data_IF_913452142936
#
_entry.id   IF_913452142936
#
_cell.length_a   1.000
_cell.length_b   1.000
_cell.length_c   1.000
_cell.angle_alpha   90.00
_cell.angle_beta   90.00
_cell.angle_gamma   90.00
#
_symmetry.space_group_name_H-M   'P 1'
#
loop_
_entity.id
_entity.type
_entity.pdbx_description
1 polymer ?
#
# COMPACT_ATOMS: atom_id res chain seq x y z
N UNK A 1 -18.84 -6.39 15.01
CA UNK A 1 -20.07 -5.32 13.64
C UNK A 1 -20.87 -5.87 13.09
N UNK A 2 -21.93 -6.07 12.76
CA UNK A 2 -23.01 -6.42 11.73
C UNK A 2 -22.28 -5.81 10.43
N UNK A 3 -22.07 -6.79 9.33
CA UNK A 3 -21.84 -6.06 8.56
C UNK A 3 -22.84 -6.37 7.28
N UNK A 4 -24.02 -5.10 6.89
CA UNK A 4 -24.64 -4.69 6.53
C UNK A 4 -24.82 -4.49 4.65
N UNK A 5 -23.34 -4.05 4.84
CA UNK A 5 -22.93 -3.31 3.00
C UNK A 5 -21.54 -2.81 3.13
N UNK A 6 -20.98 -4.14 2.11
CA UNK A 6 -19.72 -3.97 1.67
C UNK A 6 -19.30 -2.74 0.23
N UNK A 7 -18.63 -2.10 0.03
CA UNK A 7 -18.31 -1.41 -1.13
C UNK A 7 -17.02 -0.91 -1.52
N UNK A 8 -16.94 -1.65 -2.10
CA UNK A 8 -14.79 -1.60 -3.48
C UNK A 8 -15.26 -0.22 -3.79
N UNK A 9 -14.51 0.60 -3.30
CA UNK A 9 -14.60 2.10 -4.03
C UNK A 9 -13.29 1.83 -4.94
N UNK A 10 -12.47 1.30 -4.68
CA UNK A 10 -11.15 1.32 -5.73
C UNK A 10 -11.03 0.26 -5.71
N UNK A 11 -10.20 -0.68 -6.59
CA UNK A 11 -9.22 -2.21 -7.09
C UNK A 11 -8.47 -1.92 -8.30
N UNK A 12 -7.13 -2.28 -7.94
CA UNK A 12 -6.34 -2.19 -8.93
C UNK A 12 -5.27 -3.94 -8.44
N UNK A 13 -4.99 -4.38 -9.79
CA UNK A 13 -4.23 -5.38 -10.03
C UNK A 13 -2.90 -5.31 -10.51
N UNK A 14 -2.04 -6.01 -10.32
CA UNK A 14 -0.46 -5.54 -11.23
C UNK A 14 0.43 -6.56 -10.89
N UNK A 15 1.51 -6.21 -11.53
CA UNK A 15 2.57 -7.75 -10.74
C UNK A 15 3.96 -6.94 -11.45
N UNK A 16 4.91 -7.57 -11.08
CA UNK A 16 6.62 -7.05 -10.66
C UNK A 16 7.37 -8.23 -11.08
N UNK A 17 8.57 -8.24 -12.13
CA UNK A 17 9.82 -9.14 -12.19
C UNK A 17 11.14 -8.77 -12.30
N UNK A 18 11.95 -9.16 -11.62
CA UNK A 18 13.25 -8.67 -11.40
C UNK A 18 14.43 -10.14 -10.69
N UNK A 19 15.14 -10.14 -11.45
CA UNK A 19 16.73 -9.58 -11.61
C UNK A 19 17.78 -9.20 -10.45
N UNK A 20 17.36 -8.11 -9.94
CA UNK A 20 18.35 -7.29 -9.49
C UNK A 20 17.89 -6.58 -8.43
N UNK A 21 17.17 -7.36 -7.95
CA UNK A 21 16.36 -6.40 -6.51
C UNK A 21 16.65 -7.57 -4.87
N UNK A 22 17.81 -8.20 -4.94
CA UNK A 22 18.64 -8.77 -3.80
C UNK A 22 18.40 -7.77 -2.80
N UNK A 23 18.04 -7.78 -1.59
CA UNK A 23 17.90 -6.98 -0.18
C UNK A 23 17.66 -5.31 -0.17
N UNK A 24 16.95 -5.17 -1.79
CA UNK A 24 15.86 -3.92 -1.78
C UNK A 24 15.30 -3.75 -0.91
N UNK A 25 15.40 -2.47 -0.31
CA UNK A 25 14.84 -2.03 0.83
C UNK A 25 13.96 -0.78 0.50
N UNK A 26 12.61 -1.29 0.78
CA UNK A 26 11.86 0.24 0.96
C UNK A 26 10.52 0.23 2.06
N UNK A 27 10.26 1.64 1.77
CA UNK A 27 9.39 2.00 2.91
C UNK A 27 8.23 2.53 2.25
N UNK A 28 6.80 2.13 2.25
CA UNK A 28 6.16 2.64 1.87
C UNK A 28 4.70 2.87 2.58
N UNK A 29 3.44 3.46 2.36
CA UNK A 29 2.05 4.05 3.32
C UNK A 29 1.23 4.14 1.84
N UNK A 30 0.48 3.18 1.90
CA UNK A 30 -0.61 2.88 0.46
C UNK A 30 -1.98 3.04 1.28
N UNK A 31 -3.18 3.99 0.74
CA UNK A 31 -4.25 4.34 1.50
C UNK A 31 -5.16 2.66 1.08
N UNK A 32 -4.57 1.92 0.90
CA UNK A 32 -5.19 0.38 0.50
C UNK A 32 -5.06 -0.56 1.00
N UNK A 33 -6.03 -1.71 1.17
CA UNK A 33 -5.42 -2.74 1.64
C UNK A 33 -4.82 -3.44 0.41
N UNK A 34 -3.58 -4.11 0.63
CA UNK A 34 -2.38 -4.48 0.31
C UNK A 34 -2.11 -6.68 0.52
N UNK A 35 -2.66 -6.98 -0.88
CA UNK A 35 -2.57 -8.03 -0.65
C UNK A 35 -1.37 -8.52 -2.00
N UNK A 36 -0.33 -9.02 -1.67
CA UNK A 36 0.67 -9.09 -2.27
C UNK A 36 1.24 -10.76 -1.99
N UNK A 37 0.99 -11.41 -3.58
CA UNK A 37 1.98 -12.42 -3.04
C UNK A 37 2.87 -12.71 -4.19
N UNK A 38 4.47 -13.23 -3.60
CA UNK A 38 5.87 -13.68 -4.23
C UNK A 38 5.79 -15.15 -5.06
N UNK A 39 5.40 -15.13 -6.24
CA UNK A 39 5.31 -16.00 -7.12
C UNK A 39 6.91 -16.46 -7.24
N UNK A 40 7.80 -16.05 -7.47
CA UNK A 40 9.01 -16.45 -7.08
C UNK A 40 9.42 -15.64 -6.06
N UNK A 41 10.86 -15.96 -4.92
CA UNK A 41 11.68 -14.96 -4.01
C UNK A 41 10.35 -15.06 -2.94
N UNK A 42 11.29 -13.81 -2.01
CA UNK A 42 10.26 -13.85 -1.08
C UNK A 42 10.26 -12.66 -0.66
N UNK A 43 9.31 -11.92 0.54
CA UNK A 43 9.42 -10.83 1.11
C UNK A 43 9.86 -11.03 3.23
N UNK A 44 10.56 -10.08 3.12
CA UNK A 44 10.71 -9.66 4.67
C UNK A 44 9.29 -8.23 4.80
N UNK A 45 8.33 -8.50 5.34
CA UNK A 45 7.83 -7.15 5.92
C UNK A 45 7.39 -6.97 7.12
N UNK A 46 7.67 -5.79 7.65
CA UNK A 46 7.09 -4.99 9.02
C UNK A 46 6.14 -3.73 8.95
N UNK A 47 5.16 -3.81 9.64
CA UNK A 47 3.87 -3.11 9.95
C UNK A 47 4.02 -2.06 10.57
N UNK A 48 3.74 -1.13 10.49
CA UNK A 48 4.61 0.15 11.71
C UNK A 48 5.62 0.04 12.68
N UNK A 49 5.60 0.02 13.84
CA UNK A 49 6.84 -0.46 14.74
C UNK A 49 6.71 -1.84 14.82
N UNK A 50 6.45 -2.96 14.51
CA UNK A 50 6.14 -4.59 14.99
C UNK A 50 7.48 -5.09 14.16
N UNK A 51 7.30 -6.19 14.23
CA UNK A 51 8.37 -7.19 13.83
C UNK A 51 8.67 -7.54 12.94
N UNK A 52 9.75 -7.53 11.63
CA UNK A 52 9.57 -8.30 10.44
C UNK A 52 9.80 -9.77 10.43
N UNK A 53 8.56 -10.21 9.74
CA UNK A 53 7.74 -11.02 9.08
C UNK A 53 8.22 -11.54 7.46
N UNK A 54 8.65 -13.16 7.49
CA UNK A 54 9.04 -13.63 5.95
C UNK A 54 7.27 -14.51 5.40
N UNK A 55 7.34 -13.55 4.40
CA UNK A 55 6.56 -14.62 3.43
C UNK A 55 6.56 -15.58 2.66
N UNK A 56 8.24 -16.17 2.84
CA UNK A 56 8.96 -17.08 2.13
C UNK A 56 8.17 -17.24 0.43
N UNK A 57 8.79 -17.97 0.04
CA UNK A 57 8.61 -18.81 -1.31
C UNK A 57 6.97 -19.25 -2.12
N UNK A 58 6.21 -18.10 -2.69
CA UNK A 58 5.59 -18.20 -3.26
C UNK A 58 4.26 -18.26 -2.05
N UNK A 59 4.41 -17.51 -0.74
CA UNK A 59 3.55 -16.75 -0.12
C UNK A 59 2.83 -15.95 -0.17
N UNK A 60 2.66 -14.85 0.69
CA UNK A 60 1.51 -13.95 0.50
C UNK A 60 1.97 -12.82 2.01
N UNK A 61 1.87 -11.56 1.85
CA UNK A 61 1.59 -10.73 3.17
C UNK A 61 0.60 -9.90 2.83
N UNK A 62 -0.32 -9.03 3.78
CA UNK A 62 -1.30 -9.00 3.98
C UNK A 62 -1.16 -7.44 4.98
N UNK A 63 -1.16 -6.20 4.66
CA UNK A 63 -0.83 -5.07 4.83
C UNK A 63 -2.16 -3.95 4.58
N UNK A 64 -2.60 -4.23 5.96
CA UNK A 64 -3.92 -3.03 5.91
C UNK A 64 -3.48 -1.33 5.42
N UNK A 65 -4.64 -0.70 4.86
CA UNK A 65 -4.23 0.71 4.28
C UNK A 65 -3.68 1.70 5.48
N UNK A 66 -3.02 2.10 5.20
CA UNK A 66 -2.43 3.52 5.80
C UNK A 66 -1.51 3.23 6.53
N UNK A 67 -1.06 1.77 6.75
CA UNK A 67 -0.14 1.72 8.16
C UNK A 67 1.19 1.92 7.19
N UNK A 68 2.51 1.87 7.81
CA UNK A 68 3.52 2.21 7.56
C UNK A 68 4.34 0.59 7.07
N UNK A 69 4.47 0.26 5.50
CA UNK A 69 5.00 -1.03 5.39
C UNK A 69 6.52 -0.94 5.05
N UNK A 70 7.54 -1.57 5.59
CA UNK A 70 8.98 -1.65 5.93
C UNK A 70 8.99 -2.92 4.57
N UNK A 71 9.34 -3.14 3.64
CA UNK A 71 9.72 -4.70 2.42
C UNK A 71 10.87 -4.52 2.12
N UNK A 72 11.58 -5.67 2.43
CA UNK A 72 13.06 -6.26 1.38
C UNK A 72 12.40 -7.34 0.41
N UNK A 73 12.74 -7.15 -0.42
CA UNK A 73 12.77 -8.04 -1.49
C UNK A 73 13.82 -9.11 -1.43
N UNK A 74 13.77 -10.49 -1.31
CA UNK A 74 14.51 -11.63 -1.80
C UNK A 74 14.12 -12.69 -2.70
N UNK A 75 15.21 -11.91 -3.94
CA UNK A 75 14.98 -13.07 -4.91
C UNK A 75 15.42 -14.68 -4.57
N UNK A 76 14.41 -15.58 -5.73
CA UNK A 76 14.63 -17.19 -5.31
C UNK A 76 15.68 -17.45 -5.71
N UNK A 77 16.50 -18.35 -4.82
CA UNK A 77 18.23 -18.89 -4.76
C UNK A 77 18.33 -20.08 -6.33
N UNK A 78 17.61 -20.25 -6.68
CA UNK A 78 17.61 -21.06 -7.85
C UNK A 78 17.60 -20.19 -9.06
N UNK A 79 16.30 -19.43 -9.08
CA UNK A 79 16.00 -18.78 -10.19
C UNK A 79 16.94 -17.64 -10.33
N UNK A 80 17.47 -17.13 -9.66
CA UNK A 80 17.86 -15.50 -9.22
C UNK A 80 16.76 -14.38 -9.60
N UNK A 81 15.22 -14.67 -9.08
CA UNK A 81 14.80 -14.02 -9.88
C UNK A 81 13.80 -13.50 -9.00
N UNK A 82 12.91 -12.31 -8.57
CA UNK A 82 11.81 -11.96 -7.99
C UNK A 82 10.62 -12.07 -8.71
N UNK A 83 9.34 -12.14 -8.70
CA UNK A 83 8.74 -12.55 -9.85
C UNK A 83 7.29 -12.14 -8.43
N UNK A 84 6.21 -11.11 -8.60
CA UNK A 84 5.30 -10.66 -7.76
C UNK A 84 3.92 -10.45 -8.61
N UNK A 85 3.00 -10.44 -7.79
CA UNK A 85 1.98 -10.11 -7.78
C UNK A 85 0.93 -9.50 -7.28
N UNK A 86 -0.12 -8.49 -6.77
CA UNK A 86 -0.47 -7.94 -6.25
C UNK A 86 -2.14 -7.06 -6.65
N UNK A 87 -3.15 -6.92 -4.99
CA UNK A 87 -4.22 -6.47 -5.50
C UNK A 87 -4.20 -5.24 -4.19
N UNK A 88 -4.55 -4.12 -4.95
CA UNK A 88 -5.14 -3.21 -4.02
C UNK A 88 -6.16 -2.97 -3.78
N UNK A 89 -7.29 -2.69 -2.92
CA UNK A 89 -8.03 -2.84 -2.56
C UNK A 89 -8.46 -1.58 -1.65
N UNK A 90 -9.57 -0.57 -1.82
CA UNK A 90 -10.07 0.59 -0.60
C UNK A 90 -11.86 -0.34 -0.59
N UNK A 91 -12.08 -0.83 0.59
CA UNK A 91 -13.54 -1.28 0.98
C UNK A 91 -14.10 -0.37 1.89
N UNK A 92 -15.09 0.21 1.65
CA UNK A 92 -15.79 0.23 2.84
C UNK A 92 -17.10 -0.44 3.66
N UNK A 93 -17.00 -0.34 4.92
CA UNK A 93 -18.08 -1.19 5.37
C UNK A 93 -19.35 0.02 5.75
N UNK A 94 -20.64 -0.67 6.21
CA UNK A 94 -21.90 0.18 6.33
C UNK A 94 -21.62 1.86 6.30
N UNK A 95 -20.67 1.88 4.82
CA UNK A 95 -20.43 3.42 4.63
C UNK A 95 -19.64 4.24 5.25
N UNK A 96 -19.09 3.76 6.27
CA UNK A 96 -18.15 4.65 7.29
C UNK A 96 -17.02 3.96 7.63
N UNK A 97 -16.69 2.63 7.55
CA UNK A 97 -15.44 2.05 8.20
C UNK A 97 -14.67 1.15 7.08
N UNK A 98 -13.15 1.93 6.80
CA UNK A 98 -12.45 0.50 6.19
C UNK A 98 -12.62 -0.63 6.55
N UNK A 99 -12.49 -1.44 5.71
CA UNK A 99 -12.44 -3.39 5.64
C UNK A 99 -11.43 -3.75 7.01
N UNK A 100 -10.30 -3.53 5.86
CA UNK A 100 -9.27 -3.37 7.03
C UNK A 100 -9.44 -2.74 8.64
N UNK A 101 -9.48 -2.00 8.50
CA UNK A 101 -9.59 -1.38 10.12
C UNK A 101 -10.47 -2.20 10.87
N UNK A 102 -11.66 -3.35 10.68
CA UNK A 102 -12.27 -3.74 11.25
C UNK A 102 -11.40 -5.08 11.80
N UNK A 103 -10.22 -5.83 11.01
CA UNK A 103 -9.74 -7.11 11.43
C UNK A 103 -8.45 -6.55 11.74
N UNK A 104 -7.63 -8.05 12.68
CA UNK A 104 -6.39 -7.99 12.52
C UNK A 104 -5.58 -9.30 11.67
N UNK A 105 -4.88 -8.91 10.54
CA UNK A 105 -4.52 -9.55 9.77
C UNK A 105 -3.44 -10.46 9.85
N UNK A 106 -3.14 -11.44 9.68
CA UNK A 106 -1.65 -12.38 9.59
C UNK A 106 -0.64 -11.03 7.99
N UNK A 107 0.12 -10.92 9.00
CA UNK A 107 1.04 -10.07 8.21
C UNK A 107 1.82 -10.84 7.10
N UNK A 108 2.27 -11.89 7.59
CA UNK A 108 2.87 -13.04 6.12
C UNK A 108 1.95 -14.46 6.78
N UNK A 109 1.61 -14.68 5.56
CA UNK A 109 1.33 -16.12 5.28
C UNK A 109 1.51 -17.21 4.06
N UNK A 110 2.51 -17.97 4.97
CA UNK A 110 3.19 -19.12 3.92
C UNK A 110 2.49 -19.90 2.48
N UNK A 111 3.11 -20.33 1.71
CA UNK A 111 2.63 -20.98 0.96
C UNK A 111 1.41 -22.36 0.96
N UNK A 112 2.24 -22.84 2.19
CA UNK A 112 1.63 -23.91 2.82
C UNK A 112 -0.05 -23.63 2.93
N UNK A 113 -0.41 -22.66 4.06
CA UNK A 113 -1.45 -21.80 4.24
C UNK A 113 -2.26 -21.26 3.47
N UNK A 114 -1.59 -21.09 2.31
CA UNK A 114 -2.03 -19.76 1.36
C UNK A 114 -2.97 -20.56 0.35
N UNK A 115 -3.60 -21.65 -0.61
CA UNK A 115 -4.54 -22.87 -1.11
C UNK A 115 -5.53 -21.97 -1.53
N UNK A 116 -6.01 -21.15 -0.93
CA UNK A 116 -7.16 -20.36 -1.00
C UNK A 116 -6.75 -19.43 -1.76
N UNK A 117 -6.18 -18.34 -1.02
CA UNK A 117 -5.46 -17.32 -1.88
C UNK A 117 -5.13 -17.24 -3.42
N UNK A 118 -4.42 -18.17 -3.39
CA UNK A 118 -4.05 -18.60 -4.94
C UNK A 118 -4.67 -19.08 -5.58
N UNK A 119 -5.72 -19.63 -5.38
CA UNK A 119 -6.97 -20.17 -6.34
C UNK A 119 -7.75 -18.58 -7.03
N UNK A 120 -8.00 -17.47 -5.45
CA UNK A 120 -8.46 -16.28 -5.96
C UNK A 120 -7.35 -15.42 -6.78
N UNK A 121 -6.28 -15.39 -6.70
CA UNK A 121 -5.58 -14.70 -7.38
C UNK A 121 -5.56 -15.05 -8.23
N UNK A 122 -5.21 -16.43 -8.75
CA UNK A 122 -4.99 -17.38 -10.29
C UNK A 122 -6.39 -16.43 -11.14
N UNK A 123 -7.29 -16.59 -10.64
CA UNK A 123 -9.01 -15.94 -11.37
C UNK A 123 -8.61 -14.37 -11.83
N UNK A 124 -8.13 -13.63 -10.45
CA UNK A 124 -8.18 -12.53 -10.87
C UNK A 124 -7.16 -12.25 -11.91
N UNK A 125 -6.38 -12.93 -11.76
CA UNK A 125 -5.01 -12.75 -13.22
C UNK A 125 -5.44 -13.17 -14.81
N UNK A 126 -6.47 -14.43 -14.25
CA UNK A 126 -6.95 -14.67 -15.57
C UNK A 126 -7.79 -13.89 -16.35
N UNK A 127 -8.17 -13.41 -15.76
CA UNK A 127 -9.80 -12.72 -16.26
C UNK A 127 -9.27 -11.38 -16.54
N UNK A 128 -10.08 -10.53 -17.57
CA UNK A 128 -9.76 -8.91 -17.91
C UNK A 128 -10.69 -8.23 -17.32
N UNK A 129 -12.04 -9.23 -17.04
CA UNK A 129 -13.51 -9.15 -16.72
C UNK A 129 -13.76 -8.46 -15.14
N UNK A 130 -14.19 -6.97 -15.72
CA UNK A 130 -14.47 -6.00 -14.38
C UNK A 130 -15.80 -6.86 -13.77
N UNK A 131 -16.82 -7.13 -13.76
CA UNK A 131 -17.28 -7.88 -13.15
C UNK A 131 -16.80 -9.30 -12.23
N UNK A 132 -16.04 -10.44 -12.87
CA UNK A 132 -15.73 -11.32 -12.81
C UNK A 132 -14.31 -10.77 -11.62
N UNK A 133 -13.55 -9.68 -11.47
CA UNK A 133 -12.48 -9.28 -11.02
C UNK A 133 -12.75 -8.41 -9.19
N UNK A 134 -13.97 -7.82 -9.69
CA UNK A 134 -15.27 -7.35 -8.57
C UNK A 134 -15.81 -8.39 -7.71
N UNK A 135 -16.52 -10.00 -8.40
CA UNK A 135 -17.16 -11.02 -7.34
C UNK A 135 -15.38 -11.46 -6.73
N UNK A 136 -14.08 -11.81 -7.51
CA UNK A 136 -13.21 -12.17 -6.52
C UNK A 136 -12.61 -11.65 -5.74
N UNK A 137 -12.96 -10.16 -6.17
CA UNK A 137 -12.57 -8.80 -5.06
C UNK A 137 -13.45 -9.58 -3.86
N UNK A 138 -14.84 -9.46 -3.56
CA UNK A 138 -15.69 -9.87 -2.77
C UNK A 138 -15.13 -11.43 -2.11
N UNK A 139 -15.21 -12.03 -3.10
CA UNK A 139 -14.70 -13.45 -1.89
C UNK A 139 -13.31 -13.82 -1.51
N UNK A 140 -11.93 -12.88 -2.18
CA UNK A 140 -10.73 -12.38 -0.85
C UNK A 140 -11.58 -11.49 -0.17
N UNK A 141 -12.17 -10.44 0.38
CA UNK A 141 -12.46 -9.79 1.42
C UNK A 141 -13.11 -11.16 2.52
N UNK A 142 -14.00 -11.92 1.94
CA UNK A 142 -14.78 -13.10 2.81
C UNK A 142 -13.53 -13.82 3.12
N UNK A 143 -12.67 -14.25 2.54
CA UNK A 143 -11.42 -15.25 2.84
C UNK A 143 -10.10 -14.54 3.85
N UNK A 144 -10.19 -12.94 3.72
CA UNK A 144 -9.27 -12.15 4.67
C UNK A 144 -10.27 -12.26 6.09
N UNK A 145 -11.45 -11.94 6.16
CA UNK A 145 -12.00 -12.21 7.59
C UNK A 145 -11.89 -13.19 8.01
N UNK A 146 -12.18 -14.36 7.41
CA UNK A 146 -12.07 -15.86 8.03
C UNK A 146 -10.26 -16.12 7.88
N UNK A 147 -9.50 -15.51 7.96
CA UNK A 147 -8.71 -15.88 8.36
C UNK A 147 -7.89 -14.49 9.58
N UNK A 148 -8.88 -13.62 9.64
CA UNK A 148 -8.56 -12.63 11.01
C UNK A 148 -8.12 -13.25 12.04
N UNK A 149 -7.17 -12.75 12.57
CA UNK A 149 -6.53 -13.49 13.97
C UNK A 149 -7.63 -13.01 15.47
N UNK A 150 -8.08 -11.65 14.84
CA UNK A 150 -9.05 -11.17 15.74
C UNK A 150 -10.15 -9.87 14.99
N UNK A 151 -11.19 -9.56 15.67
CA UNK A 151 -11.73 -8.25 15.31
C UNK A 151 -10.39 -6.73 16.08
N UNK A 152 -10.28 -6.05 15.28
CA UNK A 152 -9.61 -4.70 15.72
C UNK A 152 -10.56 -4.00 16.22
N UNK A 153 -9.86 -3.74 17.49
CA UNK A 153 -10.75 -2.29 18.21
C UNK A 153 -10.46 -0.85 17.20
N UNK A 154 -11.89 -0.52 16.74
CA UNK A 154 -12.22 0.65 15.92
C UNK A 154 -10.93 1.62 15.94
N UNK A 155 -9.97 1.89 15.03
CA UNK A 155 -9.20 3.32 15.50
C UNK A 155 -9.92 4.02 15.99
N UNK A 156 -9.12 5.00 16.54
CA UNK A 156 -9.34 6.08 17.42
C UNK A 156 -9.62 7.41 16.49
N UNK A 157 -11.16 7.65 16.68
CA UNK A 157 -11.84 8.30 15.54
C UNK A 157 -11.17 9.59 15.12
N UNK A 158 -10.63 10.23 15.97
CA UNK A 158 -9.60 11.44 15.33
C UNK A 158 -8.29 11.31 14.86
N UNK A 159 -8.11 9.72 14.78
CA UNK A 159 -6.70 9.94 14.52
C UNK A 159 -7.14 9.38 12.61
N UNK A 160 -8.36 8.98 12.94
CA UNK A 160 -8.63 8.25 11.15
C UNK A 160 -9.06 9.59 10.78
N UNK A 161 -9.88 10.59 11.73
CA UNK A 161 -10.34 11.98 10.86
C UNK A 161 -8.88 12.85 9.92
N UNK A 162 -7.75 12.50 10.88
CA UNK A 162 -6.87 13.23 10.48
C UNK A 162 -6.06 12.66 9.58
N UNK A 163 -6.19 10.94 9.45
CA UNK A 163 -5.52 10.27 8.59
C UNK A 163 -6.15 10.55 6.90
N UNK A 164 -7.94 10.49 7.30
CA UNK A 164 -8.43 10.90 5.49
C UNK A 164 -8.23 12.21 5.64
N UNK A 165 -8.10 13.24 6.31
CA UNK A 165 -7.58 14.43 5.82
C UNK A 165 -7.01 14.85 4.90
N UNK A 166 -5.31 13.87 5.68
CA UNK A 166 -4.25 13.91 4.69
C UNK A 166 -4.25 13.48 3.45
N UNK A 167 -5.12 12.41 3.14
CA UNK A 167 -5.25 11.30 1.98
C UNK A 167 -6.40 12.43 0.92
N UNK A 168 -7.15 13.40 1.36
CA UNK A 168 -7.76 14.24 0.95
C UNK A 168 -7.05 15.31 0.36
N UNK A 169 -6.03 16.05 1.10
CA UNK A 169 -5.81 17.08 1.04
C UNK A 169 -4.27 17.17 0.82
N UNK A 170 -3.24 16.02 0.69
CA UNK A 170 -1.87 15.67 0.21
C UNK A 170 -1.00 16.75 -0.54
N UNK A 171 -1.65 17.39 -1.71
CA UNK A 171 -1.18 18.49 -2.17
C UNK A 171 -1.10 19.31 -1.45
N UNK A 172 -1.98 19.75 -0.36
CA UNK A 172 -1.98 21.41 -0.09
C UNK A 172 -0.88 21.17 1.14
N UNK A 173 -0.15 22.26 1.44
CA UNK A 173 0.73 22.46 2.71
C UNK A 173 -0.22 21.91 4.00
N UNK A 174 0.23 20.63 4.91
CA UNK A 174 -0.56 20.56 5.58
C UNK A 174 0.77 20.72 6.98
N UNK A 175 0.29 21.06 8.11
CA UNK A 175 0.93 21.22 9.33
C UNK A 175 0.55 20.22 10.37
N UNK A 176 0.81 19.65 11.38
CA UNK A 176 0.65 18.89 12.90
C UNK A 176 -0.22 20.11 13.29
N UNK A 177 0.67 21.51 13.44
CA UNK A 177 -0.91 22.07 14.77
C UNK A 177 -2.33 21.98 13.62
N UNK A 178 -2.66 22.06 12.26
CA UNK A 178 -4.25 22.03 11.64
C UNK A 178 -4.22 20.57 12.15
N UNK A 179 -3.74 19.80 12.03
CA UNK A 179 -4.22 17.99 12.01
C UNK A 179 -4.79 18.11 13.75
N UNK A 180 -3.86 18.83 14.38
CA UNK A 180 -4.14 18.50 15.92
C UNK A 180 -5.49 19.50 16.66
N UNK A 181 -5.68 20.50 15.89
CA UNK A 181 -6.94 21.59 15.82
C UNK A 181 -8.09 20.29 15.34
N UNK A 182 -8.22 19.96 14.05
CA UNK A 182 -8.81 19.09 13.82
C UNK A 182 -9.31 17.89 14.60
N UNK A 183 -8.65 17.67 15.26
CA UNK A 183 -8.39 16.00 16.22
C UNK A 183 -9.22 16.36 17.82
N UNK A 184 -9.25 17.84 17.96
CA UNK A 184 -9.68 18.66 18.66
C UNK A 184 -8.60 18.15 20.04
N UNK A 185 -7.14 18.14 19.83
CA UNK A 185 -6.24 18.01 20.70
C UNK A 185 -4.91 19.13 20.78
N UNK A 186 -4.53 18.69 21.69
CA UNK A 186 -2.81 19.59 21.77
C UNK A 186 -2.06 19.40 20.62
N UNK A 187 -1.03 19.62 20.16
CA UNK A 187 0.29 19.09 19.13
C UNK A 187 0.62 18.16 19.41
N UNK A 188 1.28 17.97 20.71
CA UNK A 188 2.14 17.19 21.85
C UNK A 188 1.40 15.51 21.94
N UNK A 189 0.07 15.60 22.23
CA UNK A 189 -0.76 14.64 22.52
C UNK A 189 -1.30 14.32 20.95
N UNK A 190 -1.44 14.75 20.01
CA UNK A 190 -1.61 14.25 18.59
C UNK A 190 -0.25 13.80 18.03
N UNK A 191 0.35 14.03 18.30
CA UNK A 191 2.01 13.49 17.74
C UNK A 191 1.71 12.30 17.95
N UNK A 192 1.73 12.09 19.35
CA UNK A 192 2.32 10.48 19.90
C UNK A 192 1.48 9.98 19.71
N UNK A 193 0.13 10.27 19.98
CA UNK A 193 -1.19 8.99 19.50
C UNK A 193 -1.16 8.86 18.31
N UNK A 194 -0.95 9.77 17.10
CA UNK A 194 -1.01 9.35 15.26
C UNK A 194 0.40 8.58 15.18
N UNK A 195 1.26 8.60 16.03
CA UNK A 195 2.29 7.69 15.50
C UNK A 195 2.68 6.42 16.21
N UNK A 196 1.90 6.80 17.72
CA UNK A 196 1.22 5.16 18.35
C UNK A 196 0.19 4.42 17.09
N UNK A 197 -0.93 4.50 16.43
CA UNK A 197 -1.70 4.31 15.86
C UNK A 197 -1.13 3.67 14.58
N UNK A 198 -0.49 4.72 13.73
CA UNK A 198 -0.09 4.70 12.18
C UNK A 198 1.57 4.17 12.05
N UNK A 199 2.27 4.28 13.32
CA UNK A 199 3.54 3.68 13.65
C UNK A 199 4.53 4.65 12.37
N UNK A 200 4.35 6.02 12.52
CA UNK A 200 5.07 7.22 11.94
C UNK A 200 4.46 8.60 12.18
N UNK A 201 5.62 9.27 12.22
CA UNK A 201 4.57 10.89 12.64
C UNK A 201 4.08 11.32 11.47
N UNK A 202 2.80 12.79 11.85
CA UNK A 202 2.29 12.97 10.63
C UNK A 202 2.58 13.61 9.31
N UNK A 203 3.69 14.36 9.91
CA UNK A 203 4.63 15.03 8.47
C UNK A 203 5.17 13.50 7.57
N UNK A 204 5.56 12.40 8.39
CA UNK A 204 6.59 11.28 7.81
C UNK A 204 5.11 10.64 7.18
N UNK A 205 4.09 9.99 7.47
CA UNK A 205 2.89 9.49 7.02
C UNK A 205 2.63 10.45 5.41
N UNK A 206 2.03 12.23 5.61
CA UNK A 206 1.97 12.61 4.70
C UNK A 206 3.33 12.47 3.57
N UNK A 207 4.34 12.75 3.80
CA UNK A 207 5.26 12.14 2.59
C UNK A 207 5.62 11.16 1.99
N UNK A 208 5.52 10.30 2.82
CA UNK A 208 5.22 8.61 2.51
C UNK A 208 4.08 8.17 1.30
N UNK A 209 2.86 9.23 1.61
CA UNK A 209 1.02 9.20 0.61
C UNK A 209 1.67 9.48 -0.51
N UNK A 210 2.26 10.84 -0.27
CA UNK A 210 2.60 11.91 -1.62
C UNK A 210 3.84 10.70 -2.55
N UNK A 211 4.75 10.28 -1.59
CA UNK A 211 5.93 9.53 -2.53
C UNK A 211 4.77 8.14 -3.09
N UNK A 212 3.77 7.30 -2.46
CA UNK A 212 3.20 6.69 -3.35
C UNK A 212 2.46 6.95 -4.40
N UNK A 213 1.50 7.93 -4.44
CA UNK A 213 0.92 8.59 -5.41
C UNK A 213 2.08 9.14 -6.74
N UNK A 214 3.37 9.19 -6.03
CA UNK A 214 4.01 9.79 -6.99
C UNK A 214 4.85 8.47 -7.72
N UNK A 215 5.32 7.39 -7.32
CA UNK A 215 5.45 5.87 -7.76
C UNK A 215 4.24 5.55 -9.15
N UNK A 216 3.03 5.99 -8.25
CA UNK A 216 2.20 5.62 -9.36
C UNK A 216 2.04 6.30 -10.68
N UNK A 217 2.47 7.11 -10.54
CA UNK A 217 2.11 8.34 -11.45
C UNK A 217 3.63 8.35 -12.27
N UNK A 218 4.43 8.05 -11.65
CA UNK A 218 5.77 7.53 -12.57
C UNK A 218 5.65 6.12 -13.23
N UNK A 219 4.88 5.39 -13.14
CA UNK A 219 4.49 4.35 -13.66
C UNK A 219 3.65 4.70 -14.91
N UNK A 220 2.97 5.35 -14.63
CA UNK A 220 1.40 5.31 -15.78
C UNK A 220 1.53 6.71 -16.16
N UNK A 221 2.39 7.83 -16.41
CA UNK A 221 2.24 8.69 -17.18
C UNK A 221 3.34 9.39 -17.79
N UNK A 222 3.13 9.89 -18.59
CA UNK A 222 4.93 11.08 -19.54
C UNK A 222 4.83 12.06 -18.62
N UNK A 223 4.72 12.13 -17.56
CA UNK A 223 5.08 13.44 -16.82
C UNK A 223 6.52 13.74 -16.30
N UNK A 224 7.17 14.36 -16.15
CA UNK A 224 8.59 14.89 -15.86
C UNK A 224 8.36 14.51 -14.57
N UNK A 225 9.54 14.06 -13.89
CA UNK A 225 9.87 14.32 -12.27
C UNK A 225 9.50 15.20 -11.93
N UNK A 226 10.04 16.63 -12.39
CA UNK A 226 9.63 17.76 -11.44
C UNK A 226 7.74 17.92 -11.67
N UNK A 227 7.51 17.83 -12.94
CA UNK A 227 5.85 17.83 -12.97
C UNK A 227 5.30 16.95 -11.62
N UNK A 228 5.99 15.78 -11.83
CA UNK A 228 4.81 14.64 -10.61
C UNK A 228 5.43 15.31 -8.93
N UNK A 229 6.73 15.82 -8.89
CA UNK A 229 6.89 16.22 -7.36
C UNK A 229 5.74 17.41 -7.65
N UNK A 230 5.61 18.56 -8.23
CA UNK A 230 4.69 19.40 -7.90
C UNK A 230 3.03 19.08 -7.83
N UNK A 231 3.09 17.67 -8.29
CA UNK A 231 1.60 17.33 -8.61
C UNK A 231 1.14 16.98 -7.26
N UNK A 232 2.16 16.10 -6.70
CA UNK A 232 1.97 15.09 -5.43
C UNK A 232 2.16 16.27 -4.47
N UNK A 233 2.49 17.80 -3.93
CA UNK A 233 2.40 18.70 -3.12
C UNK A 233 3.45 18.91 -2.50
N UNK A 234 5.27 18.39 -3.56
CA UNK A 234 6.32 19.13 -2.83
C UNK A 234 6.66 20.13 -3.46
N UNK A 235 7.19 21.01 -2.55
CA UNK A 235 8.05 22.28 -3.55
C UNK A 235 9.06 21.92 -4.01
N UNK A 236 10.17 21.23 -3.65
CA UNK A 236 11.27 20.99 -4.28
C UNK A 236 11.18 19.68 -4.53
N UNK A 237 11.58 19.56 -6.06
CA UNK A 237 11.61 18.52 -6.86
C UNK A 237 13.33 17.38 -6.42
N UNK A 238 13.88 18.85 -5.86
CA UNK A 238 15.82 17.93 -5.39
C UNK A 238 15.08 17.44 -4.19
N UNK A 239 14.80 17.61 -3.48
CA UNK A 239 14.13 17.29 -2.12
C UNK A 239 13.06 16.17 -1.89
N UNK A 240 12.14 15.85 -3.29
CA UNK A 240 11.32 15.06 -3.79
C UNK A 240 12.43 13.94 -4.00
N UNK A 241 13.49 13.82 -4.72
CA UNK A 241 14.05 13.05 -5.74
C UNK A 241 15.44 12.45 -4.71
N UNK A 242 15.92 13.15 -3.20
CA UNK A 242 16.68 12.43 -2.32
C UNK A 242 15.46 11.93 -1.31
N UNK A 243 14.30 12.19 -1.24
CA UNK A 243 13.02 11.67 0.04
C UNK A 243 12.82 10.22 -0.74
N UNK A 244 12.45 10.45 -2.55
CA UNK A 244 12.10 9.15 -3.08
C UNK A 244 13.15 8.31 -2.82
N UNK A 245 14.56 8.21 -3.04
CA UNK A 245 15.53 7.73 -3.34
C UNK A 245 15.81 6.81 -1.98
N UNK A 246 15.59 7.89 -0.85
CA UNK A 246 15.80 6.88 0.49
C UNK A 246 14.46 6.24 1.16
N UNK A 247 13.34 6.60 0.55
CA UNK A 247 11.87 5.14 0.79
C UNK A 247 12.32 3.97 -0.31
N UNK A 248 12.20 4.41 -1.84
CA UNK A 248 12.28 3.17 -2.40
C UNK A 248 13.16 2.52 -3.05
N UNK A 249 14.86 3.08 -2.18
CA UNK A 249 15.80 2.69 -2.78
C UNK A 249 16.75 2.96 -3.84
N UNK A 250 15.78 3.60 -4.74
CA UNK A 250 15.88 3.92 -6.43
C UNK A 250 15.43 4.94 -6.98
N UNK A 251 16.24 5.96 -7.89
CA UNK A 251 15.50 7.33 -7.77
C UNK A 251 14.20 7.14 -8.50
N UNK A 252 13.37 8.13 -8.52
CA UNK A 252 12.19 8.59 -9.57
C UNK A 252 12.62 7.95 -10.99
N UNK A 253 13.51 8.45 -11.90
CA UNK A 253 13.84 8.04 -12.76
C UNK A 253 14.03 6.26 -13.26
N UNK A 254 15.13 6.10 -12.44
CA UNK A 254 15.25 4.52 -12.31
C UNK A 254 14.00 3.51 -11.85
N UNK A 255 12.94 4.13 -11.22
CA UNK A 255 11.37 3.50 -10.72
C UNK A 255 11.08 4.15 -11.90
N UNK A 256 10.70 4.80 -12.71
CA UNK A 256 10.03 5.16 -14.38
C UNK A 256 10.20 3.65 -15.47
N UNK A 257 11.59 3.62 -15.20
CA UNK A 257 11.97 2.67 -15.72
C UNK A 257 11.72 1.29 -15.85
N UNK A 258 11.88 0.96 -14.37
CA UNK A 258 11.62 -0.30 -14.09
C UNK A 258 9.91 -1.00 -14.05
N UNK A 259 9.15 0.10 -13.22
CA UNK A 259 8.23 -0.19 -13.43
C UNK A 259 6.53 0.37 -14.21
N UNK A 260 7.39 1.06 -15.74
CA UNK A 260 6.37 1.29 -16.86
C UNK A 260 5.67 0.29 -17.57
N UNK A 261 4.33 0.53 -17.74
CA UNK A 261 3.49 -0.49 -18.10
C UNK A 261 3.49 -0.52 -19.65
N UNK A 262 3.63 -1.15 -20.48
CA UNK A 262 3.71 -1.18 -21.81
C UNK A 262 2.54 -0.58 -22.48
N UNK A 263 1.73 -0.21 -22.03
CA UNK A 263 0.37 0.50 -22.59
C UNK A 263 0.55 1.97 -22.24
N UNK A 264 1.80 2.40 -22.03
CA UNK A 264 1.35 4.14 -22.23
C UNK A 264 2.37 4.89 -23.17
N UNK A 265 2.25 3.74 -24.25
CA UNK A 265 2.32 4.63 -25.68
C UNK A 265 1.12 5.58 -26.25
N UNK A 266 1.42 7.02 -26.31
CA UNK A 266 0.39 7.57 -27.08
C UNK A 266 0.29 6.98 -28.71
N UNK A 267 -1.14 6.38 -29.06
CA UNK A 267 -1.35 6.23 -29.91
C UNK A 267 -0.71 7.46 -31.11
N UNK A 268 0.02 7.74 -32.02
CA UNK A 268 0.33 8.68 -32.76
C UNK A 268 -0.64 7.89 -34.23
N UNK A 269 -1.80 9.31 -34.16
CA UNK A 269 -2.63 9.79 -35.15
C UNK A 269 -1.68 10.28 -36.17
#
# INVERSE_FOLDING_TARGET
MEIQRAQIRFFKKNGFSSDSCEGLRHVKVLPYLSVVQSLEGSYDIALGNGEGESTGDGGFFIAPSDIRQTIVHHVNAESGTMRCRWVFLDVQINGTAPFDSLYHFPVAVKREDAALLNRIFDRLFESDDLLENYSDCYTLLHTLREMALSEASAPHPEIRNASDYITQHYREPITVRQLALLSKMSESNFYALFKRHLGSSPIAYLNHYRLSVAAELLAESSQTVSEISDAVGFADAMYFSKLFKRTYGMSPTEHRRMYRSPSAHPQKQ
#
